data_IF_441456050062
#
_entry.id   IF_441456050062
#
_cell.length_a   1.000
_cell.length_b   1.000
_cell.length_c   1.000
_cell.angle_alpha   90.00
_cell.angle_beta   90.00
_cell.angle_gamma   90.00
#
_symmetry.space_group_name_H-M   'P 1'
#
loop_
_entity.id
_entity.type
_entity.pdbx_description
1 polymer ?
#
# COMPACT_ATOMS: atom_id res chain seq x y z
N UNK A 1 5.02 -29.97 -9.21
CA UNK A 1 5.72 -29.13 -9.40
C UNK A 1 4.85 -27.77 -9.15
N UNK A 2 5.99 -26.41 -8.06
CA UNK A 2 5.62 -25.08 -8.35
C UNK A 2 5.36 -24.79 -9.52
N UNK A 3 4.15 -24.04 -10.26
CA UNK A 3 4.54 -23.37 -11.41
C UNK A 3 4.38 -21.48 -10.83
N UNK A 4 5.74 -20.76 -10.94
CA UNK A 4 5.43 -19.36 -11.03
C UNK A 4 5.62 -18.55 -12.12
N UNK A 5 4.75 -17.40 -11.95
CA UNK A 5 4.28 -16.90 -12.94
C UNK A 5 4.84 -15.26 -12.92
N UNK A 6 5.39 -14.53 -13.63
CA UNK A 6 5.19 -13.17 -13.24
C UNK A 6 4.26 -12.08 -13.39
N UNK A 7 3.92 -11.12 -12.73
CA UNK A 7 3.30 -10.04 -12.69
C UNK A 7 3.44 -8.85 -13.24
N UNK A 8 2.96 -7.49 -13.62
CA UNK A 8 3.20 -6.58 -13.61
C UNK A 8 2.81 -5.95 -11.76
N UNK A 9 4.04 -5.41 -11.88
CA UNK A 9 3.88 -4.91 -10.41
C UNK A 9 3.54 -3.66 -9.93
N UNK A 10 2.94 -2.99 -9.26
CA UNK A 10 2.50 -1.66 -8.88
C UNK A 10 3.30 -0.92 -7.65
N UNK A 11 3.74 0.03 -7.44
CA UNK A 11 5.24 0.52 -6.45
C UNK A 11 4.36 2.25 -6.85
N UNK A 12 4.90 2.49 -5.85
CA UNK A 12 4.74 4.33 -5.58
C UNK A 12 6.11 4.85 -6.21
N UNK A 13 6.01 5.93 -7.06
CA UNK A 13 6.59 6.74 -8.22
C UNK A 13 7.58 7.51 -7.12
N UNK A 14 8.99 7.02 -6.84
CA UNK A 14 9.94 7.76 -5.76
C UNK A 14 10.20 8.96 -6.57
N UNK A 15 9.74 9.42 -7.66
CA UNK A 15 9.96 10.52 -8.45
C UNK A 15 9.35 11.75 -7.60
N UNK A 16 7.99 11.30 -7.08
CA UNK A 16 6.78 11.84 -6.46
C UNK A 16 6.28 11.69 -4.87
N UNK A 17 7.08 10.59 -4.59
CA UNK A 17 7.31 9.64 -3.54
C UNK A 17 8.71 9.65 -2.78
N UNK A 18 9.06 10.59 -2.56
CA UNK A 18 10.50 9.96 -2.15
C UNK A 18 10.86 9.40 -0.55
N UNK A 19 10.12 9.51 0.19
CA UNK A 19 10.24 8.79 1.86
C UNK A 19 9.09 8.16 1.70
N UNK A 20 9.27 6.77 1.03
CA UNK A 20 8.02 5.60 1.26
C UNK A 20 7.54 5.19 2.43
N UNK A 21 8.22 5.48 3.60
CA UNK A 21 7.94 5.99 5.20
C UNK A 21 6.75 5.93 5.49
N UNK A 22 6.59 7.60 4.90
CA UNK A 22 5.19 8.50 5.21
C UNK A 22 4.08 7.60 4.53
N UNK A 23 4.10 7.18 2.94
CA UNK A 23 2.81 6.73 2.52
C UNK A 23 2.48 4.85 2.80
N UNK A 24 3.68 4.33 3.55
CA UNK A 24 3.37 2.68 4.26
C UNK A 24 2.55 2.61 5.26
N UNK A 25 1.53 1.39 5.48
CA UNK A 25 1.06 1.10 6.34
C UNK A 25 1.59 -0.43 6.93
N UNK A 26 1.20 -0.57 8.47
CA UNK A 26 1.40 -2.05 8.59
C UNK A 26 0.30 -2.89 7.78
N UNK A 27 0.49 -4.33 7.78
CA UNK A 27 -1.06 -5.58 7.69
C UNK A 27 -2.07 -4.70 8.14
N UNK A 28 -3.34 -4.64 6.78
CA UNK A 28 -4.47 -4.33 7.81
C UNK A 28 -5.29 -5.15 9.04
N UNK A 29 -4.87 -6.35 8.92
CA UNK A 29 -5.04 -7.11 10.62
C UNK A 29 -4.78 -6.38 11.81
N UNK A 30 -3.45 -5.89 11.65
CA UNK A 30 -3.34 -5.54 13.46
C UNK A 30 -3.24 -3.43 13.51
N UNK A 31 -3.91 -3.25 12.62
CA UNK A 31 -4.31 -1.72 12.50
C UNK A 31 -5.40 -1.27 13.40
N UNK A 32 -5.18 -0.79 14.39
CA UNK A 32 -6.35 -0.35 15.10
C UNK A 32 -7.22 0.95 14.88
N UNK A 33 -8.31 1.07 14.94
CA UNK A 33 -9.01 2.40 14.67
C UNK A 33 -8.12 3.52 14.68
N UNK A 34 -7.90 3.79 16.07
CA UNK A 34 -6.85 5.10 16.70
C UNK A 34 -5.65 5.40 15.76
N UNK A 35 -5.18 3.95 15.14
CA UNK A 35 -3.77 4.03 14.21
C UNK A 35 -4.34 4.34 12.79
N UNK A 36 -5.61 3.96 12.18
CA UNK A 36 -6.39 3.98 11.21
C UNK A 36 -6.40 5.47 10.80
N UNK A 37 -6.77 6.45 11.59
CA UNK A 37 -6.76 7.63 12.07
C UNK A 37 -5.77 8.68 11.69
N UNK A 38 -4.54 8.07 12.65
CA UNK A 38 -3.38 8.37 12.67
C UNK A 38 -2.77 8.20 11.09
N UNK A 39 -2.47 7.29 10.18
CA UNK A 39 -1.92 6.88 8.97
C UNK A 39 -2.77 7.99 8.40
N UNK A 40 -4.23 7.97 8.30
CA UNK A 40 -4.99 8.83 7.34
C UNK A 40 -4.73 10.40 7.40
N UNK A 41 -4.01 10.83 8.22
CA UNK A 41 -3.15 12.22 8.68
C UNK A 41 -1.94 12.17 8.66
N UNK A 42 -1.07 11.29 8.48
CA UNK A 42 0.38 11.29 8.00
C UNK A 42 0.26 11.54 6.69
N UNK A 43 -0.14 11.35 5.98
CA UNK A 43 -0.06 11.72 4.37
C UNK A 43 -1.56 11.72 3.43
N UNK A 44 -1.28 12.25 2.89
CA UNK A 44 -2.64 12.06 2.12
C UNK A 44 -2.50 11.31 0.77
N UNK A 45 -1.46 10.81 0.28
CA UNK A 45 -1.37 9.34 -0.06
C UNK A 45 -0.91 8.37 0.78
N UNK A 46 -1.38 8.14 1.54
CA UNK A 46 -0.76 6.97 2.38
C UNK A 46 -1.90 5.80 2.16
N UNK A 47 -0.94 4.61 2.24
CA UNK A 47 -1.78 3.00 1.49
C UNK A 47 -3.07 2.77 2.29
N UNK A 48 -3.23 3.03 3.40
CA UNK A 48 -4.47 3.07 4.28
C UNK A 48 -5.88 2.90 3.92
N UNK A 49 -5.74 4.84 2.77
CA UNK A 49 -6.99 4.59 2.20
C UNK A 49 -7.17 3.14 1.40
N UNK A 50 -6.29 2.92 0.72
CA UNK A 50 -6.70 1.33 -0.31
C UNK A 50 -7.18 0.18 0.60
N UNK A 51 -5.53 -0.29 1.54
CA UNK A 51 -5.74 -1.38 2.43
C UNK A 51 -6.86 -1.31 3.34
N UNK A 52 -6.77 -0.04 4.49
CA UNK A 52 -8.11 -0.08 5.45
C UNK A 52 -8.83 1.04 4.99
N UNK A 53 -9.43 1.24 4.25
CA UNK A 53 -10.84 2.35 4.04
C UNK A 53 -11.66 2.66 5.32
N UNK A 54 -11.89 4.16 5.61
CA UNK A 54 -12.52 4.33 6.73
C UNK A 54 -13.93 4.29 5.98
N UNK A 55 -14.87 3.70 6.81
CA UNK A 55 -16.23 3.94 6.71
C UNK A 55 -16.86 4.79 7.24
N UNK A 56 -17.92 5.23 6.34
CA UNK A 56 -18.44 6.65 6.32
C UNK A 56 -20.55 7.02 6.87
N UNK A 57 -20.81 6.88 7.37
CA UNK A 57 -22.13 7.45 7.70
C UNK A 57 -22.59 7.62 6.21
N UNK A 58 -23.36 6.60 5.99
CA UNK A 58 -24.07 6.37 4.96
C UNK A 58 -23.73 5.69 3.57
N UNK A 59 -22.81 4.48 4.04
CA UNK A 59 -22.26 3.72 3.51
C UNK A 59 -23.37 2.33 3.65
N UNK A 60 -23.30 2.08 2.13
CA UNK A 60 -24.25 0.91 1.72
C UNK A 60 -23.77 0.27 0.24
N UNK A 61 -24.62 -0.07 -0.25
CA UNK A 61 -24.43 -0.83 -1.71
C UNK A 61 -24.27 0.21 -2.75
N UNK A 62 -23.13 0.35 -3.22
CA UNK A 62 -23.27 1.23 -4.73
C UNK A 62 -22.28 2.51 -3.86
N UNK A 63 -21.70 2.89 -2.38
CA UNK A 63 -20.87 3.41 -1.91
C UNK A 63 -20.28 2.96 -0.74
N UNK A 64 -18.73 2.44 -1.21
CA UNK A 64 -18.44 2.59 0.48
C UNK A 64 -16.86 2.49 0.50
N UNK A 65 -16.29 2.02 1.41
CA UNK A 65 -14.85 2.12 1.52
C UNK A 65 -13.92 1.42 0.35
N UNK A 66 -14.40 0.04 -0.31
CA UNK A 66 -14.10 -0.50 -1.27
C UNK A 66 -13.91 0.17 -2.51
N UNK A 67 -14.84 0.52 -2.73
CA UNK A 67 -15.49 1.48 -4.16
C UNK A 67 -14.47 2.75 -4.00
N UNK A 68 -14.27 3.53 -2.91
CA UNK A 68 -13.57 4.45 -2.57
C UNK A 68 -12.06 3.94 -2.90
N UNK A 69 -11.42 2.62 -2.28
CA UNK A 69 -10.40 2.29 -2.47
C UNK A 69 -9.75 2.19 -3.77
N UNK A 70 -10.35 2.02 -4.88
CA UNK A 70 -10.63 1.40 -6.13
C UNK A 70 -10.81 2.39 -6.84
N UNK A 71 -11.25 3.72 -6.69
CA UNK A 71 -11.30 5.26 -6.95
C UNK A 71 -9.89 5.45 -6.75
N UNK A 72 -9.88 5.65 -5.55
CA UNK A 72 -8.03 5.93 -5.02
C UNK A 72 -6.70 5.22 -6.18
N UNK A 73 -7.05 4.18 -5.81
CA UNK A 73 -5.74 2.84 -6.87
C UNK A 73 -6.06 3.24 -8.52
N UNK A 74 -7.28 3.59 -8.76
CA UNK A 74 -7.42 4.43 -10.04
C UNK A 74 -7.11 5.19 -10.27
N UNK A 75 -7.11 6.61 -9.79
CA UNK A 75 -6.71 7.77 -9.59
C UNK A 75 -5.03 8.12 -9.52
N UNK A 76 -3.95 7.46 -8.58
CA UNK A 76 -3.20 7.34 -8.39
C UNK A 76 -2.19 6.68 -9.36
N UNK A 77 -2.72 5.37 -10.27
CA UNK A 77 -1.89 5.22 -11.27
C UNK A 77 -2.36 6.04 -12.79
N UNK A 78 -3.24 6.35 -12.62
CA UNK A 78 -3.66 7.60 -14.10
C UNK A 78 -2.52 8.64 -13.42
N UNK A 79 -2.60 9.31 -12.27
CA UNK A 79 -1.85 10.13 -12.23
C UNK A 79 -0.28 10.35 -11.98
N UNK A 80 0.14 9.08 -12.15
CA UNK A 80 1.53 8.42 -12.50
C UNK A 80 2.37 8.79 -11.00
N UNK A 81 1.27 8.92 -9.84
CA UNK A 81 1.57 8.37 -8.57
C UNK A 81 2.26 7.20 -8.18
N UNK A 82 1.60 6.10 -8.45
CA UNK A 82 1.51 4.90 -9.04
C UNK A 82 2.05 4.34 -9.85
N UNK A 83 3.05 3.37 -10.60
CA UNK A 83 3.90 3.12 -11.62
C UNK A 83 2.98 1.39 -11.84
N UNK A 84 2.82 1.05 -12.74
CA UNK A 84 2.57 -0.34 -13.26
C UNK A 84 3.81 -0.34 -14.13
N UNK A 85 4.53 -1.65 -13.87
CA UNK A 85 5.89 -2.08 -14.79
C UNK A 85 5.55 -2.64 -15.78
N UNK A 86 6.38 -2.05 -17.05
CA UNK A 86 6.29 -2.19 -18.37
C UNK A 86 5.47 -3.80 -19.18
N UNK A 87 6.56 -4.81 -18.31
CA UNK A 87 6.48 -5.69 -18.52
C UNK A 87 6.32 -6.88 -17.17
N UNK A 88 5.66 -8.08 -17.61
CA UNK A 88 6.04 -8.62 -16.20
C UNK A 88 6.90 -9.20 -15.88
N UNK A 89 7.41 -9.21 -14.33
CA UNK A 89 8.69 -9.26 -13.59
C UNK A 89 8.33 -10.57 -12.78
N UNK A 90 9.63 -10.60 -12.02
CA UNK A 90 9.56 -11.52 -10.47
C UNK A 90 10.52 -10.02 -9.31
N UNK A 91 9.83 -10.49 -8.51
CA UNK A 91 10.34 -9.52 -7.19
C UNK A 91 10.80 -10.22 -6.32
N UNK A 92 12.01 -10.30 -6.20
CA UNK A 92 13.01 -10.79 -5.03
C UNK A 92 13.26 -9.76 -3.77
N UNK A 93 12.81 -9.94 -2.90
CA UNK A 93 12.62 -9.36 -1.71
C UNK A 93 13.79 -9.85 -0.75
N UNK A 94 13.75 -9.01 0.32
CA UNK A 94 14.81 -8.86 1.26
C UNK A 94 14.90 -8.16 2.63
N UNK A 95 14.71 -8.86 3.70
CA UNK A 95 14.54 -8.38 4.72
C UNK A 95 15.51 -8.41 5.61
N UNK A 96 15.71 -6.96 6.54
CA UNK A 96 17.02 -6.70 7.24
C UNK A 96 16.71 -5.94 8.66
N UNK A 97 17.14 -6.65 9.47
CA UNK A 97 16.37 -6.77 10.96
C UNK A 97 17.49 -6.78 12.05
N UNK A 98 17.49 -6.20 13.13
CA UNK A 98 18.04 -6.41 14.24
C UNK A 98 17.10 -7.01 15.34
N UNK A 99 17.45 -7.64 15.98
CA UNK A 99 17.20 -8.60 17.11
C UNK A 99 17.88 -9.20 18.39
N UNK A 100 17.90 -7.95 19.29
CA UNK A 100 18.93 -8.37 20.48
C UNK A 100 20.23 -8.17 20.39
N UNK A 101 20.42 -7.19 19.76
CA UNK A 101 22.18 -6.45 19.10
C UNK A 101 22.43 -7.08 18.00
N UNK A 102 21.72 -8.03 17.48
CA UNK A 102 22.50 -9.13 16.51
C UNK A 102 21.58 -8.68 14.80
N UNK A 103 22.43 -8.24 13.90
CA UNK A 103 21.43 -7.92 12.15
C UNK A 103 21.75 -9.61 11.95
N UNK A 104 20.34 -9.58 10.88
CA UNK A 104 19.57 -10.64 10.32
C UNK A 104 19.60 -10.04 9.01
N UNK A 105 19.94 -11.14 7.90
CA UNK A 105 18.96 -10.78 6.68
C UNK A 105 18.42 -12.23 6.23
N UNK A 106 17.35 -11.87 5.22
CA UNK A 106 16.37 -13.03 4.80
C UNK A 106 15.45 -12.73 3.75
#
# INVERSE_FOLDING_TARGET
>A
MAKVIPFKGIYYNQERISDLSLVLTPPYDVISGEEQKRLYQSHEYNFIRIILGKEESGDGQGKNNYIRAASYLKDWLREGLLLEDKSPSIYVYTQQFCLSGKHFER
#
